data_IF_900729052465
#
_entry.id   IF_900729052465
#
_cell.length_a   1.000
_cell.length_b   1.000
_cell.length_c   1.000
_cell.angle_alpha   90.00
_cell.angle_beta   90.00
_cell.angle_gamma   90.00
#
_symmetry.space_group_name_H-M   'P 1'
#
loop_
_entity.id
_entity.type
_entity.pdbx_description
1 polymer ?
#
# COMPACT_ATOMS: atom_id res chain seq x y z
N UNK A 1 12.31 -72.50 -77.29
CA UNK A 1 12.70 -72.15 -76.37
C UNK A 1 11.16 -72.48 -75.50
N UNK A 2 10.89 -73.63 -74.77
CA UNK A 2 10.34 -73.53 -73.57
C UNK A 2 11.39 -73.89 -72.21
N UNK A 3 10.76 -72.62 -71.41
CA UNK A 3 11.39 -72.20 -70.32
C UNK A 3 10.73 -73.10 -69.21
N UNK A 4 11.59 -73.62 -68.08
CA UNK A 4 11.41 -74.51 -67.22
C UNK A 4 10.43 -74.53 -66.74
N UNK A 5 8.81 -74.43 -65.94
CA UNK A 5 7.87 -74.49 -65.34
C UNK A 5 7.75 -73.91 -64.10
N UNK A 6 9.57 -74.68 -63.44
CA UNK A 6 9.68 -74.73 -61.95
C UNK A 6 10.63 -72.97 -61.79
N UNK A 7 11.25 -72.97 -63.14
CA UNK A 7 11.80 -71.63 -63.01
C UNK A 7 10.57 -70.82 -62.86
N UNK A 8 10.17 -70.55 -64.26
CA UNK A 8 8.42 -70.03 -64.28
C UNK A 8 7.64 -69.87 -62.36
N UNK A 9 7.68 -70.79 -62.12
CA UNK A 9 6.58 -70.56 -60.89
C UNK A 9 8.11 -69.80 -60.21
N UNK A 10 9.01 -70.30 -59.65
CA UNK A 10 9.96 -69.38 -58.49
C UNK A 10 9.85 -67.93 -58.71
N UNK A 11 10.32 -67.70 -60.71
CA UNK A 11 9.82 -65.94 -60.43
C UNK A 11 8.46 -65.20 -60.25
N UNK A 12 7.44 -66.06 -60.47
CA UNK A 12 6.41 -65.44 -59.99
C UNK A 12 6.04 -65.28 -58.47
N UNK A 13 6.81 -66.60 -58.24
CA UNK A 13 6.14 -66.44 -56.30
C UNK A 13 7.79 -65.13 -55.71
N UNK A 14 8.78 -65.00 -56.57
CA UNK A 14 10.06 -63.80 -56.04
C UNK A 14 8.99 -62.68 -56.45
N UNK A 15 8.29 -62.83 -57.37
CA UNK A 15 7.89 -61.66 -57.70
C UNK A 15 6.47 -60.95 -56.65
N UNK A 16 6.01 -61.95 -56.31
CA UNK A 16 5.02 -61.55 -55.04
C UNK A 16 5.44 -61.29 -53.71
N UNK A 17 6.64 -61.84 -53.30
CA UNK A 17 7.66 -61.53 -52.51
C UNK A 17 7.70 -60.08 -52.30
N UNK A 18 8.16 -59.70 -53.39
CA UNK A 18 8.71 -58.17 -53.48
C UNK A 18 7.88 -57.42 -53.71
N UNK A 19 6.37 -57.75 -54.27
CA UNK A 19 5.37 -56.78 -54.12
C UNK A 19 4.94 -56.49 -52.72
N UNK A 20 4.82 -57.66 -51.82
CA UNK A 20 4.75 -57.60 -50.43
C UNK A 20 5.41 -56.83 -49.84
N UNK A 21 7.24 -57.03 -49.76
CA UNK A 21 7.80 -56.41 -49.18
C UNK A 21 7.82 -54.75 -49.55
N UNK A 22 7.61 -54.27 -50.82
CA UNK A 22 7.46 -53.00 -51.39
C UNK A 22 6.71 -52.72 -50.42
N UNK A 23 5.12 -52.91 -50.34
CA UNK A 23 3.98 -52.46 -49.74
C UNK A 23 4.30 -52.61 -48.17
N UNK A 24 4.66 -53.17 -47.89
CA UNK A 24 5.21 -53.06 -46.47
C UNK A 24 6.06 -52.23 -45.79
N UNK A 25 7.20 -51.96 -46.65
CA UNK A 25 8.19 -50.70 -46.45
C UNK A 25 7.12 -49.45 -46.83
N UNK A 26 6.19 -49.31 -47.73
CA UNK A 26 5.62 -47.79 -48.14
C UNK A 26 4.87 -48.36 -46.64
N UNK A 27 4.31 -48.93 -46.39
CA UNK A 27 3.50 -48.63 -44.97
C UNK A 27 4.30 -48.04 -43.73
N UNK A 28 5.35 -48.75 -43.60
CA UNK A 28 5.96 -48.28 -42.78
C UNK A 28 6.78 -47.12 -43.15
N UNK A 29 7.07 -46.64 -43.83
CA UNK A 29 7.11 -44.99 -44.45
C UNK A 29 6.50 -44.22 -43.84
N UNK A 30 5.20 -44.17 -44.58
CA UNK A 30 4.00 -43.72 -43.87
C UNK A 30 3.77 -43.51 -42.52
N UNK A 31 3.88 -45.02 -41.96
CA UNK A 31 3.86 -44.62 -40.24
C UNK A 31 4.62 -43.20 -39.76
N UNK A 32 5.94 -44.02 -40.36
CA UNK A 32 7.47 -42.85 -40.04
C UNK A 32 7.28 -41.65 -40.12
N UNK A 33 6.33 -41.41 -41.18
CA UNK A 33 6.49 -39.68 -41.87
C UNK A 33 5.05 -38.88 -40.98
N UNK A 34 4.31 -39.79 -40.42
CA UNK A 34 2.74 -39.45 -39.80
C UNK A 34 3.74 -39.02 -38.05
N UNK A 35 4.50 -40.21 -37.59
CA UNK A 35 5.21 -39.63 -36.13
C UNK A 35 6.18 -38.53 -36.26
N UNK A 36 6.96 -38.22 -37.16
CA UNK A 36 7.47 -37.09 -37.45
C UNK A 36 6.85 -35.78 -37.33
N UNK A 37 6.07 -36.27 -38.80
CA UNK A 37 5.10 -34.49 -38.55
C UNK A 37 4.63 -34.47 -37.19
N UNK A 38 4.07 -35.09 -36.30
CA UNK A 38 2.75 -34.96 -35.09
C UNK A 38 3.99 -34.68 -34.06
N UNK A 39 5.27 -35.18 -33.72
CA UNK A 39 6.67 -34.73 -33.19
C UNK A 39 7.10 -33.70 -33.71
N UNK A 40 7.21 -32.93 -34.45
CA UNK A 40 7.87 -31.89 -35.34
C UNK A 40 6.73 -30.25 -34.96
N UNK A 41 5.32 -31.16 -35.08
CA UNK A 41 4.71 -29.81 -34.67
C UNK A 41 4.20 -29.67 -33.40
N UNK A 42 4.30 -30.76 -32.64
CA UNK A 42 4.19 -30.71 -30.91
C UNK A 42 5.23 -30.33 -30.12
N UNK A 43 6.96 -29.98 -30.71
CA UNK A 43 7.72 -29.26 -30.55
C UNK A 43 7.94 -27.86 -30.80
N UNK A 44 6.97 -27.91 -32.23
CA UNK A 44 6.90 -26.21 -32.39
C UNK A 44 5.66 -25.04 -31.21
N UNK A 45 5.19 -26.00 -31.11
CA UNK A 45 4.37 -25.38 -30.14
C UNK A 45 4.73 -25.38 -28.48
N UNK A 46 5.40 -27.11 -27.97
CA UNK A 46 5.96 -26.52 -26.47
C UNK A 46 6.24 -25.61 -26.66
N UNK A 47 7.96 -25.62 -27.58
CA UNK A 47 8.44 -24.10 -27.80
C UNK A 47 7.93 -23.34 -27.83
N UNK A 48 7.25 -22.62 -28.70
CA UNK A 48 6.22 -21.39 -28.24
C UNK A 48 6.09 -21.32 -26.97
N UNK A 49 4.62 -21.90 -26.40
CA UNK A 49 4.54 -21.94 -25.40
C UNK A 49 6.00 -21.67 -23.94
N UNK A 50 6.83 -22.34 -24.01
CA UNK A 50 8.14 -22.25 -23.21
C UNK A 50 8.74 -20.58 -23.31
N UNK A 51 8.83 -20.26 -25.16
CA UNK A 51 9.22 -18.72 -24.96
C UNK A 51 8.19 -17.79 -24.74
N UNK A 52 6.73 -17.98 -24.44
CA UNK A 52 5.94 -17.25 -24.29
C UNK A 52 5.86 -16.88 -22.81
N UNK A 53 6.22 -18.34 -21.83
CA UNK A 53 6.56 -18.39 -20.52
C UNK A 53 7.45 -17.88 -20.11
N UNK A 54 8.54 -17.60 -20.57
CA UNK A 54 9.77 -16.95 -20.63
C UNK A 54 10.14 -15.34 -20.61
N UNK A 55 8.99 -14.91 -22.03
CA UNK A 55 8.63 -13.33 -21.20
C UNK A 55 8.21 -13.30 -20.58
N UNK A 56 6.87 -13.95 -20.06
CA UNK A 56 6.12 -13.40 -18.97
C UNK A 56 6.76 -13.39 -17.89
N UNK A 57 7.75 -14.70 -17.29
CA UNK A 57 8.59 -14.01 -16.50
C UNK A 57 9.04 -12.94 -16.01
N UNK A 58 9.83 -12.74 -17.49
CA UNK A 58 10.79 -11.18 -17.30
C UNK A 58 10.23 -10.71 -17.36
N UNK A 59 8.65 -9.84 -17.60
CA UNK A 59 7.59 -9.12 -17.56
C UNK A 59 7.83 -9.03 -16.20
N UNK A 60 7.51 -10.39 -15.51
CA UNK A 60 7.16 -10.40 -13.91
C UNK A 60 8.30 -9.79 -13.34
N UNK A 61 9.56 -10.40 -13.23
CA UNK A 61 10.39 -10.11 -12.76
C UNK A 61 11.03 -8.18 -12.42
N UNK A 62 10.87 -7.85 -13.72
CA UNK A 62 11.07 -6.33 -13.99
C UNK A 62 10.36 -5.62 -13.15
N UNK A 63 8.95 -6.05 -13.14
CA UNK A 63 7.77 -5.10 -12.14
C UNK A 63 8.21 -5.34 -10.96
N UNK A 64 8.10 -6.76 -10.60
CA UNK A 64 8.79 -6.74 -9.02
C UNK A 64 10.33 -6.08 -8.70
N UNK A 65 11.20 -5.85 -9.70
CA UNK A 65 12.38 -5.17 -9.11
C UNK A 65 12.06 -3.98 -8.77
N UNK A 66 10.73 -3.41 -10.26
CA UNK A 66 10.52 -1.81 -9.83
C UNK A 66 9.73 -1.61 -8.46
N UNK A 67 9.12 -2.60 -8.32
CA UNK A 67 8.27 -2.17 -6.80
C UNK A 67 8.70 -2.40 -5.54
N UNK A 68 9.79 -2.88 -5.61
CA UNK A 68 10.61 -3.09 -4.44
C UNK A 68 11.58 -2.21 -4.63
N UNK A 69 12.29 -1.41 -5.84
CA UNK A 69 13.12 -0.26 -5.55
C UNK A 69 12.10 1.05 -4.93
N UNK A 70 10.97 1.10 -5.59
CA UNK A 70 9.52 1.80 -4.94
C UNK A 70 9.33 1.90 -3.51
N UNK A 71 9.17 0.64 -3.15
CA UNK A 71 9.25 0.29 -1.73
C UNK A 71 10.65 0.89 -0.62
N UNK A 72 11.67 0.36 -0.95
CA UNK A 72 13.07 0.81 -0.88
C UNK A 72 12.76 2.65 -0.19
N UNK A 73 12.58 3.07 -1.58
CA UNK A 73 12.75 4.33 -1.64
C UNK A 73 11.83 4.96 -0.40
N UNK A 74 10.27 4.47 -0.71
CA UNK A 74 9.32 5.23 -0.02
C UNK A 74 9.73 5.12 1.83
N UNK A 75 10.60 3.76 2.19
CA UNK A 75 10.94 3.28 3.62
C UNK A 75 11.76 4.19 3.79
N UNK A 76 12.67 4.84 3.15
CA UNK A 76 13.99 5.83 3.34
C UNK A 76 13.28 7.21 3.71
N UNK A 77 12.23 7.70 2.99
CA UNK A 77 11.39 8.22 3.26
C UNK A 77 10.86 8.80 4.29
N UNK A 78 9.99 8.18 4.48
CA UNK A 78 9.26 8.00 6.42
C UNK A 78 10.71 7.66 7.40
N UNK A 79 11.54 6.79 6.90
CA UNK A 79 12.69 6.95 8.10
C UNK A 79 13.24 8.45 8.51
N UNK A 80 13.38 9.02 7.19
CA UNK A 80 14.07 10.72 7.33
C UNK A 80 13.12 11.68 7.63
N UNK A 81 11.78 11.34 7.34
CA UNK A 81 10.73 12.14 8.09
C UNK A 81 10.12 11.83 9.46
N UNK A 82 10.43 10.64 9.98
CA UNK A 82 10.28 10.61 11.68
C UNK A 82 11.89 10.90 12.15
N UNK A 83 12.82 10.90 11.75
CA UNK A 83 14.21 11.37 12.25
C UNK A 83 13.95 13.07 12.27
N UNK A 84 13.50 13.85 11.42
CA UNK A 84 12.76 14.99 11.31
C UNK A 84 11.94 15.47 11.97
N UNK A 85 11.39 14.49 12.19
CA UNK A 85 9.67 15.16 13.71
C UNK A 85 10.13 15.04 14.70
N UNK A 86 11.45 13.93 14.99
CA UNK A 86 12.03 14.16 16.42
C UNK A 86 12.67 15.24 16.57
N UNK A 87 13.57 15.19 15.84
CA UNK A 87 14.51 16.58 15.76
C UNK A 87 13.78 18.18 15.66
N UNK A 88 12.75 18.25 15.34
CA UNK A 88 11.76 19.05 15.51
C UNK A 88 10.96 19.13 17.02
N UNK A 89 10.53 18.14 17.50
CA UNK A 89 9.90 18.00 18.23
C UNK A 89 10.69 18.43 19.89
N UNK A 90 12.22 18.10 19.74
CA UNK A 90 13.24 18.31 20.84
C UNK A 90 13.45 19.68 20.94
N UNK A 91 13.61 20.33 19.67
CA UNK A 91 14.22 21.80 19.22
C UNK A 91 12.92 22.71 19.76
N UNK A 92 11.58 22.00 20.18
CA UNK A 92 10.14 22.91 19.93
C UNK A 92 10.44 22.33 22.06
N UNK A 93 10.46 21.43 22.35
CA UNK A 93 10.78 21.48 23.86
C UNK A 93 12.33 21.64 24.73
N UNK A 94 13.22 22.02 24.37
CA UNK A 94 14.55 22.98 24.27
C UNK A 94 13.89 24.41 24.54
N UNK A 95 13.13 25.24 23.32
CA UNK A 95 12.72 26.50 22.90
C UNK A 95 11.50 26.96 24.48
N UNK A 96 10.60 25.75 24.56
CA UNK A 96 9.40 25.69 25.63
C UNK A 96 10.74 25.81 27.08
N UNK A 97 11.88 25.33 27.46
CA UNK A 97 12.21 25.35 27.71
C UNK A 97 13.51 26.46 28.57
N UNK A 98 14.17 26.88 27.22
CA UNK A 98 14.25 28.43 27.55
C UNK A 98 13.73 29.66 27.92
N UNK A 99 12.44 29.76 27.21
CA UNK A 99 11.07 30.82 27.44
C UNK A 99 10.62 30.61 29.19
N UNK A 100 11.02 29.39 29.67
CA UNK A 100 10.65 29.00 31.14
C UNK A 100 12.10 29.49 31.92
N UNK A 101 13.14 29.51 31.42
CA UNK A 101 14.37 29.71 31.90
C UNK A 101 14.15 31.67 32.07
N UNK A 102 13.84 32.00 31.34
CA UNK A 102 14.18 33.28 30.88
C UNK A 102 12.71 34.19 31.99
N UNK A 103 11.55 33.49 31.76
CA UNK A 103 11.03 34.29 32.96
C UNK A 103 11.42 34.46 34.48
N UNK A 104 12.49 33.48 34.45
CA UNK A 104 13.09 32.75 36.02
C UNK A 104 13.93 33.82 36.57
N UNK A 105 14.81 34.83 35.36
CA UNK A 105 16.00 35.23 35.61
C UNK A 105 15.84 37.09 35.25
N UNK A 106 14.72 37.91 35.02
CA UNK A 106 13.87 38.71 35.20
C UNK A 106 13.48 39.22 36.14
N UNK A 107 14.19 39.67 37.21
CA UNK A 107 13.67 40.14 38.60
C UNK A 107 12.23 40.36 39.23
N UNK A 108 12.32 40.46 40.23
CA UNK A 108 11.79 40.15 41.42
C UNK A 108 10.55 41.25 40.96
N UNK A 109 9.67 40.65 41.18
CA UNK A 109 8.33 41.17 41.28
C UNK A 109 6.61 40.19 41.66
N UNK A 110 6.54 40.45 42.95
CA UNK A 110 4.91 40.36 42.97
C UNK A 110 4.14 38.26 43.21
N UNK A 111 4.42 37.78 43.58
CA UNK A 111 3.13 37.13 43.87
C UNK A 111 2.63 36.09 43.34
N UNK A 112 2.89 34.60 43.95
CA UNK A 112 1.66 33.60 44.17
C UNK A 112 1.70 32.38 43.17
N UNK A 113 2.46 31.14 44.06
CA UNK A 113 2.66 29.69 43.70
C UNK A 113 1.64 29.21 43.12
N UNK A 114 1.96 28.28 41.72
CA UNK A 114 1.16 27.31 41.37
C UNK A 114 0.53 27.62 40.55
N UNK A 115 0.95 27.53 38.95
CA UNK A 115 -0.26 28.20 37.73
C UNK A 115 -0.49 27.36 37.03
N UNK A 116 -0.58 26.03 37.27
CA UNK A 116 -0.72 24.69 36.59
C UNK A 116 -2.10 23.67 37.02
N UNK A 117 -2.25 24.73 37.85
CA UNK A 117 -4.28 23.68 38.45
C UNK A 117 -5.40 24.81 38.16
N UNK A 118 -4.83 25.77 38.15
CA UNK A 118 -5.93 26.92 38.37
C UNK A 118 -6.16 27.40 37.02
N UNK A 119 -5.24 27.70 35.63
CA UNK A 119 -5.54 27.67 34.42
C UNK A 119 -6.91 27.33 33.84
N UNK A 120 -7.14 25.70 34.13
CA UNK A 120 -8.48 25.10 33.81
C UNK A 120 -9.99 25.75 34.50
N UNK A 121 -9.90 26.18 34.92
CA UNK A 121 -10.98 26.94 35.99
C UNK A 121 -10.96 28.30 35.44
N UNK A 122 -10.44 29.24 35.16
CA UNK A 122 -10.76 30.62 35.07
C UNK A 122 -11.36 30.76 34.13
N UNK A 123 -12.49 32.26 33.60
CA UNK A 123 -13.19 32.39 32.77
C UNK A 123 -12.13 32.88 31.62
N UNK A 124 -11.90 32.43 30.02
CA UNK A 124 -11.13 32.70 29.15
C UNK A 124 -10.83 34.58 28.66
N UNK A 125 -12.21 34.63 29.05
CA UNK A 125 -12.37 36.58 28.46
C UNK A 125 -12.24 37.23 29.51
N UNK A 126 -12.34 36.87 31.12
CA UNK A 126 -11.82 38.13 31.69
C UNK A 126 -10.86 38.09 32.66
N UNK A 127 -10.31 36.46 32.63
CA UNK A 127 -8.90 35.96 33.41
C UNK A 127 -9.21 35.81 35.16
N UNK A 128 -10.61 36.18 35.53
CA UNK A 128 -10.78 36.92 36.70
C UNK A 128 -11.79 35.59 37.64
N UNK A 129 -12.21 35.01 37.17
CA UNK A 129 -13.61 34.73 37.88
C UNK A 129 -13.52 32.74 36.89
N UNK A 130 -14.24 32.03 38.19
CA UNK A 130 -14.33 30.27 37.30
C UNK A 130 -15.31 30.60 35.83
N UNK A 131 -15.10 29.40 35.72
CA UNK A 131 -15.70 28.72 34.24
C UNK A 131 -17.21 28.37 35.01
N UNK A 132 -18.37 29.21 34.55
CA UNK A 132 -19.82 28.66 35.33
C UNK A 132 -20.61 28.29 34.17
N UNK A 133 -20.11 28.38 32.97
CA UNK A 133 -21.42 27.89 32.02
C UNK A 133 -20.51 28.01 30.72
N UNK A 134 -21.41 27.10 29.66
CA UNK A 134 -20.90 27.24 28.45
C UNK A 134 -22.22 27.54 27.15
N UNK A 135 -21.34 27.72 26.74
CA UNK A 135 -22.41 28.32 25.05
C UNK A 135 -23.23 26.82 24.56
N UNK A 136 -24.36 27.19 24.30
CA UNK A 136 -25.07 26.34 23.07
C UNK A 136 -25.74 26.99 21.92
N UNK A 137 -25.58 26.24 20.68
CA UNK A 137 -25.47 24.72 20.67
C UNK A 137 -23.50 24.71 20.52
N UNK A 138 -22.89 25.61 19.71
CA UNK A 138 -21.82 24.58 19.52
C UNK A 138 -20.74 24.25 20.56
N UNK A 139 -20.74 24.87 21.74
CA UNK A 139 -20.37 24.20 23.31
C UNK A 139 -18.59 24.92 22.85
N UNK A 140 -18.61 25.76 21.97
CA UNK A 140 -16.95 25.88 21.70
C UNK A 140 -16.42 26.90 23.44
N UNK A 141 -17.44 27.59 23.77
CA UNK A 141 -16.82 28.42 24.76
C UNK A 141 -17.38 28.23 26.36
N UNK A 142 -16.95 28.24 26.96
CA UNK A 142 -16.84 28.19 28.73
C UNK A 142 -16.46 29.48 29.03
N UNK A 143 -17.09 30.15 29.51
CA UNK A 143 -17.16 31.48 30.55
C UNK A 143 -17.89 31.65 32.35
N UNK A 144 -17.28 32.57 32.49
CA UNK A 144 -17.96 32.98 33.57
C UNK A 144 -19.86 33.89 33.58
N UNK A 145 -20.75 33.85 34.54
CA UNK A 145 -21.87 34.31 34.31
C UNK A 145 -21.82 35.45 33.79
N UNK A 146 -20.45 36.60 34.02
CA UNK A 146 -20.81 38.00 33.80
C UNK A 146 -20.49 37.99 31.94
N UNK A 147 -19.43 37.58 31.69
CA UNK A 147 -18.99 37.21 29.83
C UNK A 147 -20.11 36.18 29.65
N UNK A 148 -21.08 35.26 30.00
CA UNK A 148 -21.65 35.30 29.44
C UNK A 148 -23.37 36.02 29.00
N UNK A 149 -23.72 36.96 29.89
CA UNK A 149 -24.35 38.00 29.78
C UNK A 149 -24.10 38.97 28.41
N UNK A 150 -22.84 39.31 28.11
CA UNK A 150 -21.85 40.14 27.36
C UNK A 150 -21.81 39.54 25.92
N UNK A 151 -22.20 37.82 25.66
CA UNK A 151 -22.14 37.68 24.54
C UNK A 151 -23.23 36.95 23.95
N UNK A 152 -23.38 37.31 22.56
CA UNK A 152 -24.89 37.05 22.18
C UNK A 152 -24.47 35.61 20.57
N UNK A 153 -23.36 35.51 20.57
CA UNK A 153 -22.42 34.54 19.62
C UNK A 153 -21.19 34.19 20.29
N UNK A 154 -20.83 32.84 19.68
CA UNK A 154 -19.40 32.29 20.01
C UNK A 154 -18.40 33.06 19.03
N UNK A 155 -17.33 33.43 19.90
CA UNK A 155 -16.37 34.07 19.18
C UNK A 155 -15.29 32.96 18.47
N UNK A 156 -15.20 31.52 18.49
CA UNK A 156 -14.50 31.10 18.33
C UNK A 156 -15.58 30.13 16.88
N UNK A 157 -16.84 30.08 16.66
CA UNK A 157 -17.33 29.45 15.51
C UNK A 157 -18.40 31.02 14.94
N UNK A 158 -19.05 32.21 15.70
CA UNK A 158 -19.92 33.07 15.59
C UNK A 158 -21.35 32.21 15.25
N UNK A 159 -21.84 31.11 15.83
CA UNK A 159 -22.97 30.54 16.04
C UNK A 159 -23.80 31.08 16.91
N UNK A 160 -24.53 31.36 16.88
CA UNK A 160 -25.51 32.70 18.06
C UNK A 160 -25.73 31.76 19.38
N UNK A 161 -25.59 32.04 19.87
CA UNK A 161 -26.00 31.86 21.56
C UNK A 161 -27.63 31.60 21.58
N UNK A 162 -28.27 30.69 22.16
CA UNK A 162 -29.60 30.19 21.83
C UNK A 162 -29.63 30.27 23.18
N UNK A 163 -29.12 29.50 24.33
CA UNK A 163 -29.14 29.12 25.51
C UNK A 163 -27.19 28.66 26.20
N UNK A 164 -26.90 28.76 27.29
CA UNK A 164 -26.14 28.32 28.27
C UNK A 164 -26.29 27.40 29.46
N UNK A 165 -25.70 26.04 29.35
CA UNK A 165 -25.78 25.25 30.23
C UNK A 165 -24.69 26.13 31.75
N UNK A 166 -25.27 25.89 32.85
CA UNK A 166 -24.47 25.69 34.01
C UNK A 166 -23.55 24.48 34.60
N UNK A 167 -22.77 24.84 34.29
CA UNK A 167 -21.52 23.47 35.09
C UNK A 167 -21.70 23.23 36.22
N UNK A 168 -22.20 22.54 37.18
CA UNK A 168 -22.50 22.42 38.45
C UNK A 168 -21.26 21.25 38.63
N UNK A 169 -20.36 22.17 39.78
CA UNK A 169 -18.87 21.27 39.95
C UNK A 169 -19.86 20.61 41.46
N UNK A 170 -19.86 19.05 41.09
CA UNK A 170 -20.59 18.36 42.63
C UNK A 170 -18.87 17.68 42.55
N UNK A 171 -18.62 18.78 44.32
CA UNK A 171 -16.93 18.26 45.11
C UNK A 171 -17.35 16.86 44.89
#
# INVERSE_FOLDING_TARGET
DQTDPKIDFLRIYNDKLKLVLQQQREKQVGVLKRLENYSEQVLITKNGEIAQAALKNKVLENLLNSLEAEKRDLKRIVEEQEAMIIALYNQLEEEKKRVRMFVENDGESFCGEVEEARAAKCCLRCNTKSVDVIFLPCRHLSSCKVCEALLQACPICGVEKKGAIEIQSLI
#
